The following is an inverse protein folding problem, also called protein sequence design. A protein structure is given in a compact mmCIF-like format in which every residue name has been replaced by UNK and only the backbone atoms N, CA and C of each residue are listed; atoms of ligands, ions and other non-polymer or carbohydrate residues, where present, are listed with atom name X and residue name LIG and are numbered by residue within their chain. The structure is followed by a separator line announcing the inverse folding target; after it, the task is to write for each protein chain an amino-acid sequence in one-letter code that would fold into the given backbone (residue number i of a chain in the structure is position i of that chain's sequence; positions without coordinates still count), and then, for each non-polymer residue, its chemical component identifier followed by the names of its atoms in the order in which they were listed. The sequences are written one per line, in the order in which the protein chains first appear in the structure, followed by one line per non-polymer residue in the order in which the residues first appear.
data_IF_564138740487
#
_entry.id   IF_564138740487
#
_cell.length_a   1.000
_cell.length_b   1.000
_cell.length_c   1.000
_cell.angle_alpha   90.00
_cell.angle_beta   90.00
_cell.angle_gamma   90.00
#
_symmetry.space_group_name_H-M   'P 1'
#
loop_
_entity.id
_entity.type
_entity.pdbx_description
1 polymer ?
#
# COMPACT_ATOMS: atom_id res chain seq x y z
N UNK A 1 -5.72 14.43 -3.48
CA UNK A 1 -5.82 12.70 -3.43
C UNK A 1 -7.50 12.13 -3.90
N UNK A 2 -7.82 11.03 -3.57
CA UNK A 2 -8.93 10.29 -3.80
C UNK A 2 -9.65 9.52 -3.09
N UNK A 3 -10.80 9.97 -2.96
CA UNK A 3 -12.04 9.54 -1.62
C UNK A 3 -12.45 8.28 -2.10
N UNK A 4 -11.50 7.16 -1.75
CA UNK A 4 -12.08 5.63 -2.63
C UNK A 4 -12.97 4.99 -1.36
N UNK A 5 -13.73 4.39 -1.39
CA UNK A 5 -14.53 3.28 -0.89
C UNK A 5 -13.31 2.61 0.24
N UNK A 6 -13.45 3.12 1.64
CA UNK A 6 -12.21 2.43 2.51
C UNK A 6 -12.90 1.69 2.64
N UNK A 7 -12.32 0.08 2.48
CA UNK A 7 -12.55 -0.95 2.02
C UNK A 7 -12.02 -1.51 3.96
N UNK A 8 -12.91 -1.62 4.96
CA UNK A 8 -12.49 -2.72 5.90
C UNK A 8 -12.27 -4.17 5.95
N UNK A 9 -12.33 -4.67 4.54
CA UNK A 9 -11.97 -5.64 4.50
C UNK A 9 -11.45 -5.44 2.68
N UNK A 10 -10.39 -7.05 2.56
CA UNK A 10 -9.99 -6.98 1.34
C UNK A 10 -11.43 -7.64 0.05
N UNK A 11 -11.48 -7.13 -0.99
CA UNK A 11 -12.46 -7.65 -2.15
C UNK A 11 -13.30 -7.22 -1.58
N UNK A 12 -14.30 -6.67 -0.74
CA UNK A 12 -15.42 -6.11 -0.53
C UNK A 12 -16.31 -5.69 -1.33
N UNK A 13 -17.11 -6.60 -2.52
CA UNK A 13 -18.43 -5.95 -2.86
C UNK A 13 -19.20 -5.63 -2.52
N UNK A 14 -19.75 -5.91 -1.52
CA UNK A 14 -21.11 -5.70 -0.92
C UNK A 14 -20.94 -4.09 -0.63
N UNK A 15 -20.11 -3.76 -1.14
CA UNK A 15 -20.31 -2.24 -1.04
C UNK A 15 -20.64 -1.23 -1.73
N UNK A 16 -20.58 0.29 -2.39
CA UNK A 16 -20.98 1.06 -3.09
C UNK A 16 -19.91 0.71 -4.38
N UNK A 17 -20.60 0.73 -5.61
CA UNK A 17 -19.81 0.39 -6.64
C UNK A 17 -18.31 1.44 -6.57
N UNK A 18 -16.76 0.75 -6.85
CA UNK A 18 -15.78 1.67 -6.59
C UNK A 18 -16.27 2.82 -8.13
N UNK A 19 -16.01 4.09 -7.43
CA UNK A 19 -16.04 5.73 -8.02
C UNK A 19 -15.63 6.67 -7.53
N UNK A 20 -14.36 6.56 -6.84
CA UNK A 20 -13.97 7.35 -6.27
C UNK A 20 -13.86 8.68 -6.71
N UNK A 21 -14.05 9.94 -5.92
CA UNK A 21 -13.87 11.13 -6.50
C UNK A 21 -12.68 11.89 -5.49
N UNK A 22 -12.40 13.10 -6.38
CA UNK A 22 -11.08 13.86 -6.37
C UNK A 22 -11.32 14.61 -5.05
N UNK A 23 -10.26 14.40 -4.56
CA UNK A 23 -10.64 15.10 -2.99
C UNK A 23 -8.99 16.33 -2.94
N UNK A 24 -9.54 17.76 -2.68
CA UNK A 24 -8.89 18.77 -2.44
C UNK A 24 -7.62 18.06 -1.42
N UNK A 25 -6.40 17.96 -1.54
CA UNK A 25 -5.90 17.94 0.00
C UNK A 25 -5.69 18.90 0.67
N UNK A 26 -5.88 17.79 2.42
CA UNK A 26 -5.36 18.43 3.49
C UNK A 26 -3.99 19.31 3.63
N UNK A 27 -4.06 20.33 3.64
CA UNK A 27 -2.30 20.72 3.64
C UNK A 27 -1.34 20.60 4.44
N UNK A 28 -1.96 19.35 5.54
CA UNK A 28 -1.31 19.14 6.64
C UNK A 28 -0.11 17.31 6.02
N UNK A 29 -1.14 16.92 5.10
CA UNK A 29 -0.50 15.70 4.08
C UNK A 29 0.80 16.14 3.46
N UNK A 30 0.04 17.23 2.90
CA UNK A 30 1.21 17.30 1.24
C UNK A 30 2.67 18.36 2.16
N UNK A 31 1.99 19.21 2.93
CA UNK A 31 3.59 20.85 3.08
C UNK A 31 3.98 20.60 4.18
N UNK A 32 2.97 19.34 5.13
CA UNK A 32 3.69 19.84 6.83
C UNK A 32 4.36 18.11 6.84
N UNK A 33 4.23 17.50 5.88
CA UNK A 33 5.10 16.31 6.36
C UNK A 33 6.69 16.39 6.83
N UNK A 34 7.17 16.34 8.11
CA UNK A 34 8.76 15.59 8.54
C UNK A 34 9.50 15.04 7.71
N UNK A 35 10.16 15.08 6.44
CA UNK A 35 11.18 14.27 6.33
C UNK A 35 12.12 13.93 6.98
N UNK A 36 12.55 14.62 8.33
CA UNK A 36 13.57 14.58 9.05
C UNK A 36 15.09 14.99 8.83
N UNK A 37 15.10 15.84 7.70
CA UNK A 37 16.31 16.24 6.50
C UNK A 37 16.67 14.45 6.06
N UNK A 38 16.08 13.81 5.53
CA UNK A 38 16.40 12.30 5.04
C UNK A 38 16.70 12.92 3.36
N UNK A 39 17.91 12.14 3.05
CA UNK A 39 18.55 12.15 1.76
C UNK A 39 18.24 11.12 0.70
N UNK A 40 18.09 11.02 -0.61
CA UNK A 40 17.94 9.94 -1.10
C UNK A 40 19.43 9.47 -1.34
N UNK A 41 19.16 7.93 -1.31
CA UNK A 41 20.58 7.17 -0.59
C UNK A 41 21.92 6.91 -1.86
N UNK A 42 21.54 7.66 -3.14
CA UNK A 42 22.61 8.14 -3.75
C UNK A 42 23.10 6.81 -4.85
N UNK A 43 22.91 5.67 -4.59
CA UNK A 43 23.58 4.40 -5.00
C UNK A 43 23.29 4.75 -6.58
N UNK A 44 24.24 4.13 -7.39
CA UNK A 44 24.01 4.04 -9.59
C UNK A 44 23.20 2.43 -9.35
N UNK A 45 22.75 2.70 -10.29
CA UNK A 45 21.86 1.20 -10.49
C UNK A 45 22.52 -0.19 -10.97
N UNK A 46 23.64 -0.44 -10.88
CA UNK A 46 24.36 -1.55 -11.25
C UNK A 46 25.01 -2.07 -9.67
N UNK A 47 24.85 -1.06 -8.53
CA UNK A 47 24.86 -1.19 -7.47
C UNK A 47 23.45 -2.00 -6.35
N UNK A 48 22.58 -1.99 -7.08
CA UNK A 48 21.47 -2.38 -6.81
C UNK A 48 21.31 -3.74 -6.30
N UNK A 49 20.28 -3.78 -5.12
CA UNK A 49 20.29 -5.63 -4.72
C UNK A 49 18.89 -5.09 -4.47
N UNK A 50 18.33 -5.50 -5.45
CA UNK A 50 16.37 -4.97 -5.77
C UNK A 50 15.79 -6.12 -4.90
N UNK A 51 14.84 -5.80 -3.81
CA UNK A 51 13.41 -7.19 -3.35
C UNK A 51 11.86 -6.86 -3.90
N UNK A 52 11.49 -7.22 -4.70
CA UNK A 52 10.25 -7.15 -5.06
C UNK A 52 9.41 -7.74 -4.13
N UNK A 53 8.32 -6.89 -3.84
CA UNK A 53 7.44 -7.13 -2.72
C UNK A 53 5.92 -6.38 -3.06
N UNK A 54 4.65 -7.15 -2.76
CA UNK A 54 3.56 -6.41 -2.89
C UNK A 54 3.43 -6.02 -1.03
N UNK A 55 2.55 -5.11 -1.20
CA UNK A 55 2.69 -4.73 -0.22
C UNK A 55 1.63 -5.29 1.31
N UNK A 56 0.32 -5.65 0.47
CA UNK A 56 -0.49 -6.18 1.31
C UNK A 56 0.53 -7.67 1.78
N UNK A 57 0.80 -8.77 0.55
CA UNK A 57 1.12 -10.15 0.49
C UNK A 57 2.01 -10.21 2.10
N UNK A 58 3.45 -8.79 1.53
CA UNK A 58 4.27 -9.27 2.20
C UNK A 58 3.88 -9.40 4.44
N UNK A 59 2.98 -8.58 4.61
CA UNK A 59 2.35 -8.93 6.15
C UNK A 59 1.26 -9.15 6.07
N UNK A 60 0.10 -9.68 5.03
CA UNK A 60 -0.72 -10.72 5.51
C UNK A 60 -1.13 -11.29 6.06
N UNK A 61 0.18 -12.79 6.26
CA UNK A 61 0.19 -14.03 7.24
C UNK A 61 0.22 -13.73 8.49
N UNK A 62 -0.64 -14.12 9.20
CA UNK A 62 -0.63 -13.99 10.79
C UNK A 62 0.90 -13.93 11.83
N UNK A 63 1.85 -14.73 10.96
CA UNK A 63 3.09 -15.30 11.13
C UNK A 63 3.62 -13.95 10.95
N UNK A 64 3.52 -13.45 10.29
CA UNK A 64 3.95 -12.07 9.86
C UNK A 64 5.01 -11.30 11.59
N UNK A 65 4.16 -11.23 12.05
CA UNK A 65 5.04 -10.64 13.22
C UNK A 65 4.80 -9.49 13.07
N UNK A 66 3.84 -8.78 12.98
CA UNK A 66 3.45 -7.13 12.70
C UNK A 66 2.71 -6.89 14.34
N UNK A 67 3.07 -6.33 14.72
CA UNK A 67 2.35 -5.24 15.84
C UNK A 67 0.79 -4.92 15.39
N UNK A 68 0.10 -5.17 16.00
CA UNK A 68 -1.53 -4.70 15.98
C UNK A 68 -1.84 -5.21 14.49
N UNK A 69 -1.67 -6.76 14.03
CA UNK A 69 -2.13 -7.33 13.04
C UNK A 69 -3.34 -7.07 12.54
N UNK A 70 -4.40 -7.31 13.12
CA UNK A 70 -5.86 -6.48 12.75
C UNK A 70 -5.67 -5.38 11.76
N UNK A 71 -5.04 -4.40 12.22
CA UNK A 71 -5.01 -2.99 11.47
C UNK A 71 -3.87 -2.76 10.37
N UNK A 72 -2.81 -3.31 11.47
CA UNK A 72 -1.07 -3.45 10.53
C UNK A 72 -1.40 -4.24 9.21
N UNK A 73 -1.89 -5.30 9.35
CA UNK A 73 -1.21 -6.37 8.25
C UNK A 73 -1.67 -6.00 7.09
N UNK A 74 -0.68 -6.06 5.55
CA UNK A 74 -0.79 -5.85 4.50
C UNK A 74 -1.25 -4.08 4.03
N UNK A 75 -0.95 -3.34 4.85
CA UNK A 75 -0.49 -2.16 5.14
C UNK A 75 1.00 -1.49 5.04
N UNK A 76 1.22 -0.02 4.13
CA UNK A 76 2.79 0.73 4.41
C UNK A 76 3.03 0.47 6.05
N UNK A 77 2.02 0.51 7.02
CA UNK A 77 2.38 0.83 8.30
C UNK A 77 2.99 -0.78 8.77
N UNK A 78 2.37 -1.72 8.84
CA UNK A 78 2.82 -3.35 8.57
C UNK A 78 3.95 -3.60 8.04
N UNK A 79 4.38 -3.07 6.50
CA UNK A 79 5.33 -3.09 5.81
C UNK A 79 6.83 -2.39 6.55
N UNK A 80 6.55 -1.31 6.81
CA UNK A 80 7.41 -0.68 7.57
C UNK A 80 8.03 -1.13 8.62
N UNK A 81 7.33 -2.16 9.63
CA UNK A 81 7.58 -3.33 10.82
C UNK A 81 8.89 -4.14 10.25
N UNK A 82 8.88 -4.40 8.68
CA UNK A 82 10.00 -5.34 8.05
C UNK A 82 11.16 -4.99 7.65
N UNK A 83 11.09 -3.57 7.61
CA UNK A 83 12.65 -2.76 7.39
C UNK A 83 13.65 -3.42 7.84
N UNK A 84 13.56 -3.63 9.46
CA UNK A 84 14.98 -4.51 9.49
C UNK A 84 14.79 -5.85 9.38
N UNK A 85 13.85 -6.72 9.01
CA UNK A 85 14.25 -7.75 8.25
C UNK A 85 14.90 -7.40 7.42
N UNK A 86 14.57 -6.80 5.96
CA UNK A 86 15.14 -6.03 4.51
C UNK A 86 16.18 -5.45 4.69
N UNK A 87 16.79 -5.23 6.05
CA UNK A 87 18.01 -4.97 6.05
C UNK A 87 19.33 -5.90 6.94
N UNK A 88 18.53 -7.08 7.43
CA UNK A 88 19.50 -8.14 8.19
C UNK A 88 19.73 -9.03 6.66
N UNK A 89 18.64 -9.18 5.64
CA UNK A 89 18.73 -9.99 4.49
C UNK A 89 19.23 -9.22 3.54
N UNK A 90 20.14 -8.10 3.42
CA UNK A 90 20.95 -7.41 2.75
C UNK A 90 20.84 -6.35 1.89
N UNK A 91 19.74 -5.89 1.45
CA UNK A 91 18.72 -5.32 0.48
C UNK A 91 18.91 -4.26 0.05
N UNK A 92 19.41 -3.31 -0.99
CA UNK A 92 19.29 -2.10 -0.84
C UNK A 92 18.49 -1.22 -1.43
N UNK A 93 17.49 -2.06 -1.89
CA UNK A 93 16.54 -1.56 -2.92
C UNK A 93 15.34 -2.03 -2.77
N UNK A 94 14.08 -1.28 -2.17
CA UNK A 94 12.19 -2.55 -2.03
C UNK A 94 11.65 -1.90 -3.24
N UNK A 95 11.39 -2.50 -4.26
CA UNK A 95 10.63 -2.30 -5.44
C UNK A 95 9.19 -2.90 -5.01
N UNK A 96 8.16 -1.70 -5.06
CA UNK A 96 6.77 -2.15 -4.89
C UNK A 96 5.82 -2.49 -5.89
N UNK A 97 5.17 -3.33 -5.99
CA UNK A 97 3.93 -3.46 -6.90
C UNK A 97 3.40 -2.75 -6.93
N UNK A 98 2.48 -2.41 -7.83
CA UNK A 98 1.65 -1.19 -7.73
C UNK A 98 1.02 -0.43 -7.04
N UNK A 99 1.15 0.52 -6.09
CA UNK A 99 1.06 1.30 -5.59
C UNK A 99 -0.21 2.65 -5.13
N UNK A 100 -0.45 2.71 -6.66
CA UNK A 100 -1.03 3.40 -7.10
C UNK A 100 -2.75 2.89 -6.79
N UNK A 101 -3.61 3.85 -6.93
CA UNK A 101 -5.00 3.57 -6.67
C UNK A 101 -6.01 3.05 -7.61
N UNK A 102 -6.26 2.15 -7.70
CA UNK A 102 -7.09 1.12 -8.40
C UNK A 102 -8.10 0.08 -7.79
N UNK A 103 -9.23 -0.07 -8.81
CA UNK A 103 -10.36 -0.96 -8.56
C UNK A 103 -10.45 -2.28 -8.13
N UNK A 104 -10.14 -3.25 -6.43
CA UNK A 104 -9.95 -4.56 -6.42
C UNK A 104 -10.96 -4.73 -6.49
N UNK A 105 -12.14 -4.30 -7.35
CA UNK A 105 -13.13 -5.80 -7.53
C UNK A 105 -13.56 -5.35 -9.10
N UNK A 106 -12.72 -4.91 -9.90
CA UNK A 106 -12.58 -5.04 -11.24
C UNK A 106 -12.44 -6.38 -11.72
N UNK A 107 -12.13 -7.54 -11.31
CA UNK A 107 -11.67 -8.72 -11.35
C UNK A 107 -12.82 -9.64 -11.70
N UNK A 108 -13.62 -9.89 -13.27
CA UNK A 108 -14.48 -10.26 -13.50
C UNK A 108 -14.75 -11.86 -13.34
N UNK A 109 -13.77 -12.35 -12.61
CA UNK A 109 -13.46 -14.14 -12.54
C UNK A 109 -13.55 -14.63 -11.25
N UNK A 110 -14.26 -16.04 -11.29
CA UNK A 110 -14.80 -16.42 -10.08
C UNK A 110 -13.64 -17.42 -9.55
N UNK A 111 -13.19 -17.73 -8.41
CA UNK A 111 -12.76 -18.81 -8.03
C UNK A 111 -13.52 -20.04 -8.59
N UNK A 112 -12.40 -21.20 -8.93
CA UNK A 112 -13.44 -21.99 -10.14
C UNK A 112 -13.69 -23.50 -9.11
N UNK A 113 -13.36 -23.33 -7.93
CA UNK A 113 -14.37 -24.69 -6.66
C UNK A 113 -14.74 -23.21 -5.75
N UNK A 114 -14.61 -22.31 -5.83
CA UNK A 114 -15.68 -21.78 -4.35
C UNK A 114 -16.50 -20.97 -5.27
N UNK A 115 -16.67 -20.83 -6.40
CA UNK A 115 -17.42 -19.95 -7.02
C UNK A 115 -17.59 -18.38 -6.35
N UNK A 116 -16.83 -17.91 -5.60
CA UNK A 116 -16.45 -16.92 -4.67
C UNK A 116 -15.83 -15.78 -5.90
N UNK A 117 -15.85 -14.22 -5.91
CA UNK A 117 -15.50 -13.62 -6.66
C UNK A 117 -14.02 -13.53 -6.30
N UNK A 118 -12.82 -13.68 -7.16
CA UNK A 118 -11.78 -13.43 -7.30
C UNK A 118 -11.83 -11.36 -7.11
N UNK A 119 -10.42 -10.66 -6.78
CA UNK A 119 -10.09 -9.32 -6.87
C UNK A 119 -9.04 -9.37 -7.59
N UNK A 120 -8.73 -8.39 -8.09
CA UNK A 120 -7.07 -7.68 -8.89
C UNK A 120 -6.34 -7.51 -7.50
N UNK A 121 -5.57 -8.35 -6.90
CA UNK A 121 -4.50 -8.42 -6.44
C UNK A 121 -3.61 -7.38 -6.58
N UNK A 122 -3.11 -7.79 -7.49
CA UNK A 122 -1.39 -6.99 -8.29
C UNK A 122 -1.50 -5.64 -8.26
N UNK A 123 -2.24 -4.91 -8.64
CA UNK A 123 -3.37 -3.44 -8.89
C UNK A 123 -2.62 -3.11 -10.21
N UNK A 124 -2.24 -4.11 -11.44
CA UNK A 124 -1.72 -3.84 -12.62
C UNK A 124 -3.10 -2.97 -13.56
N UNK A 125 -4.18 -2.35 -12.81
CA UNK A 125 -4.90 -1.51 -13.53
C UNK A 125 -5.51 -0.32 -12.92
N UNK A 126 -4.17 0.77 -12.95
CA UNK A 126 -4.33 1.48 -12.04
C UNK A 126 -5.32 3.32 -12.86
N UNK A 127 -6.27 3.48 -11.65
CA UNK A 127 -7.19 4.29 -11.91
C UNK A 127 -6.45 5.98 -11.74
N UNK A 128 -5.42 6.22 -10.91
CA UNK A 128 -4.75 7.49 -10.86
C UNK A 128 -3.48 7.23 -10.78
N UNK A 129 -2.31 7.68 -11.45
CA UNK A 129 -1.17 7.75 -11.28
C UNK A 129 -0.44 8.69 -10.43
N UNK A 130 -1.41 9.50 -9.09
CA UNK A 130 -0.77 10.31 -8.17
C UNK A 130 -1.61 10.10 -6.85
N UNK A 131 -2.23 9.65 -6.43
CA UNK A 131 -2.40 8.68 -5.00
C UNK A 131 -2.18 8.10 -5.11
N UNK A 132 -1.62 7.22 -3.59
CA UNK A 132 -1.47 6.01 -3.19
C UNK A 132 -2.56 5.25 -2.82
N UNK A 133 -2.60 4.15 -3.34
CA UNK A 133 -3.76 2.83 -2.94
C UNK A 133 -4.56 3.31 -1.50
N UNK A 134 -5.47 3.57 -1.12
CA UNK A 134 -6.61 3.89 -0.22
C UNK A 134 -6.37 2.73 0.96
N UNK A 135 -6.47 1.39 0.23
CA UNK A 135 -6.75 0.19 0.91
C UNK A 135 -5.25 -0.18 1.47
N UNK A 136 -4.31 0.00 1.17
CA UNK A 136 -2.86 0.03 1.53
C UNK A 136 -2.59 0.79 2.99
N UNK A 137 -3.56 2.14 3.48
CA UNK A 137 -3.62 2.55 5.04
C UNK A 137 -4.17 1.60 5.72
N UNK A 138 -3.33 1.94 6.88
CA UNK A 138 -3.98 1.57 8.10
C UNK A 138 -5.07 1.60 8.53
N UNK A 139 -5.05 3.08 8.40
CA UNK A 139 -5.97 4.42 8.91
C UNK A 139 -7.89 4.58 7.77
N UNK A 140 -8.49 4.74 8.22
CA UNK A 140 -9.37 5.25 7.76
C UNK A 140 -9.77 6.67 7.07
N UNK A 141 -8.45 7.37 7.11
CA UNK A 141 -8.50 9.08 6.74
C UNK A 141 -8.20 9.08 5.23
N UNK A 142 -8.83 10.24 5.04
CA UNK A 142 -8.55 10.84 3.78
C UNK A 142 -7.00 10.97 2.75
N UNK A 143 -5.85 11.64 4.18
CA UNK A 143 -4.48 11.23 3.94
C UNK A 143 -3.92 9.97 4.23
N UNK A 144 -4.51 9.11 5.03
CA UNK A 144 -3.38 7.81 5.69
C UNK A 144 -2.70 7.37 4.82
N UNK A 145 -3.07 6.80 3.43
CA UNK A 145 -2.24 6.26 2.52
C UNK A 145 -0.73 7.40 2.12
N UNK A 146 -1.06 8.43 2.17
CA UNK A 146 -0.02 9.16 1.52
C UNK A 146 0.68 9.12 2.92
N UNK A 147 0.44 9.85 4.42
CA UNK A 147 1.33 9.68 5.09
C UNK A 147 1.65 9.00 5.52
N UNK A 148 1.44 7.46 5.37
CA UNK A 148 2.17 6.35 5.74
C UNK A 148 3.08 5.43 4.57
N UNK A 149 2.77 6.05 3.60
CA UNK A 149 3.73 5.97 2.55
C UNK A 149 4.75 6.67 2.31
N UNK A 150 4.54 7.50 2.72
CA UNK A 150 5.67 8.81 3.19
C UNK A 150 6.48 8.60 4.39
N UNK A 151 6.10 8.04 5.58
CA UNK A 151 7.29 7.63 6.62
C UNK A 151 7.77 6.41 6.05
N UNK A 152 6.88 5.38 5.26
CA UNK A 152 7.70 4.01 4.88
C UNK A 152 9.25 4.89 4.27
N UNK A 153 8.84 5.67 3.02
CA UNK A 153 9.69 6.00 2.47
C UNK A 153 10.89 6.83 3.22
N UNK A 154 10.75 7.37 4.32
CA UNK A 154 11.45 7.84 5.15
C UNK A 154 12.37 7.17 5.81
N UNK A 155 12.11 5.60 6.29
CA UNK A 155 12.16 4.92 6.97
C UNK A 155 13.29 4.18 5.99
#
# INVERSE_FOLDING_TARGET
MLDSPHAATFNCRDGPKFSPSAVVPDFRAIGSFNWESINKPGLELKDLIIYEAHVRSFTRHADSGVHNWKSSAGTFRGFLEKIPHLLRLGVNCVELLPIFEFDETACPRLHPTTEEHLCNYWGYSTCSYYVPMQRFASKQEHYAAVVEFKTLVRE
#
